data_IF_938496489833
#
_entry.id   IF_938496489833
#
_cell.length_a   1.000
_cell.length_b   1.000
_cell.length_c   1.000
_cell.angle_alpha   90.00
_cell.angle_beta   90.00
_cell.angle_gamma   90.00
#
_symmetry.space_group_name_H-M   'P 1'
#
loop_
_entity.id
_entity.type
_entity.pdbx_description
1 polymer ?
#
# COMPACT_ATOMS: atom_id res chain seq x y z
N UNK A 1 5.56 31.27 -3.03
CA UNK A 1 4.40 30.97 -4.48
C UNK A 1 2.83 31.15 -3.91
N UNK A 2 2.14 31.58 -5.01
CA UNK A 2 0.28 31.66 -4.64
C UNK A 2 -0.35 31.14 -4.76
N UNK A 3 0.16 29.59 -5.49
CA UNK A 3 -0.36 28.11 -5.72
C UNK A 3 -0.68 27.30 -4.62
N UNK A 4 -1.39 27.25 -3.83
CA UNK A 4 -1.82 26.58 -2.69
C UNK A 4 -1.83 24.81 -3.27
N UNK A 5 -1.57 24.07 -4.33
CA UNK A 5 -1.72 23.08 -4.74
C UNK A 5 -0.43 22.35 -5.14
N UNK A 6 0.80 23.79 -5.41
CA UNK A 6 2.21 22.80 -5.83
C UNK A 6 2.85 22.76 -4.88
N UNK A 7 2.61 21.34 -4.18
CA UNK A 7 3.43 20.65 -3.40
C UNK A 7 4.35 19.73 -3.85
N UNK A 8 5.13 19.40 -4.87
CA UNK A 8 5.91 18.88 -6.01
C UNK A 8 6.62 17.67 -4.79
N UNK A 9 6.67 16.93 -4.96
CA UNK A 9 7.56 15.92 -3.89
C UNK A 9 8.76 15.77 -4.46
N UNK A 10 9.63 16.69 -4.14
CA UNK A 10 11.10 16.88 -4.83
C UNK A 10 11.98 15.66 -4.12
N UNK A 11 11.45 15.41 -2.56
CA UNK A 11 12.22 14.34 -1.77
C UNK A 11 12.20 12.98 -2.39
N UNK A 12 11.22 12.57 -2.91
CA UNK A 12 10.83 11.50 -3.62
C UNK A 12 10.94 11.15 -5.23
N UNK A 13 11.46 12.76 -5.95
CA UNK A 13 12.14 12.68 -7.34
C UNK A 13 13.37 11.68 -6.82
N UNK A 14 14.62 12.18 -5.50
CA UNK A 14 15.44 11.69 -5.58
C UNK A 14 15.64 10.11 -5.14
N UNK A 15 14.81 9.78 -4.58
CA UNK A 15 14.35 8.32 -3.92
C UNK A 15 14.15 7.53 -5.12
N UNK A 16 13.55 7.59 -6.27
CA UNK A 16 13.06 7.46 -7.47
C UNK A 16 13.93 7.73 -8.55
N UNK A 17 15.24 8.62 -8.61
CA UNK A 17 16.30 8.69 -9.17
C UNK A 17 17.39 7.58 -9.06
N UNK A 18 17.74 7.63 -7.47
CA UNK A 18 18.82 6.95 -7.07
C UNK A 18 18.30 5.28 -7.33
N UNK A 19 16.77 5.07 -6.74
CA UNK A 19 16.75 3.72 -7.51
C UNK A 19 16.60 3.18 -8.60
N UNK A 20 16.02 3.92 -9.82
CA UNK A 20 16.54 3.82 -11.29
C UNK A 20 18.24 4.18 -11.85
N UNK A 21 19.14 4.63 -10.96
CA UNK A 21 20.25 4.53 -11.63
C UNK A 21 21.10 3.51 -11.08
N UNK A 22 20.88 3.56 -9.65
CA UNK A 22 22.09 2.18 -8.51
C UNK A 22 21.83 1.09 -9.22
N UNK A 23 20.56 0.37 -10.34
CA UNK A 23 20.55 -1.07 -10.61
C UNK A 23 21.47 -0.98 -11.76
N UNK A 24 21.46 -0.33 -13.00
CA UNK A 24 22.79 -0.21 -13.88
C UNK A 24 24.28 0.07 -13.23
N UNK A 25 24.75 1.02 -12.99
CA UNK A 25 25.45 0.98 -11.63
C UNK A 25 26.24 -0.42 -10.92
N UNK A 26 25.52 -1.04 -10.35
CA UNK A 26 25.82 -1.96 -9.53
C UNK A 26 25.75 -3.48 -10.94
N UNK A 27 25.05 -3.40 -11.75
CA UNK A 27 25.64 -4.47 -13.04
C UNK A 27 26.96 -3.71 -13.41
N UNK A 28 27.57 -3.15 -13.22
CA UNK A 28 28.79 -2.61 -14.14
C UNK A 28 29.45 -3.57 -13.43
N UNK A 29 29.66 -3.57 -11.53
CA UNK A 29 30.12 -4.44 -10.86
C UNK A 29 30.54 -5.36 -11.02
N UNK A 30 28.84 -6.37 -11.34
CA UNK A 30 29.04 -7.26 -11.87
C UNK A 30 29.76 -7.56 -13.09
N UNK A 31 29.72 -6.95 -14.17
CA UNK A 31 30.59 -7.61 -15.57
C UNK A 31 31.70 -6.86 -15.20
N UNK A 32 32.18 -6.29 -14.21
CA UNK A 32 33.76 -6.18 -13.50
C UNK A 32 34.10 -7.20 -13.03
N UNK A 33 33.64 -8.54 -12.72
CA UNK A 33 33.91 -9.65 -11.55
C UNK A 33 34.90 -10.81 -12.15
N UNK A 34 35.02 -10.88 -13.99
CA UNK A 34 36.03 -11.79 -14.19
C UNK A 34 37.38 -10.95 -14.48
N UNK A 35 38.02 -10.90 -13.97
CA UNK A 35 39.12 -9.79 -13.76
C UNK A 35 40.27 -11.01 -13.99
N UNK A 36 41.06 -10.85 -15.29
CA UNK A 36 42.01 -11.77 -15.70
C UNK A 36 43.39 -11.66 -14.55
N UNK A 37 44.24 -12.79 -14.99
CA UNK A 37 45.72 -12.95 -13.75
C UNK A 37 45.66 -12.54 -12.48
N UNK A 38 46.80 -11.54 -11.94
CA UNK A 38 46.79 -11.33 -10.71
C UNK A 38 46.44 -9.57 -10.49
N UNK A 39 45.78 -9.15 -12.15
CA UNK A 39 45.33 -7.59 -12.09
C UNK A 39 45.01 -7.46 -13.56
N UNK A 40 43.57 -7.17 -13.84
CA UNK A 40 42.84 -6.61 -14.90
C UNK A 40 43.25 -5.02 -15.39
N UNK A 41 43.72 -5.07 -16.56
CA UNK A 41 43.01 -3.35 -17.02
C UNK A 41 42.00 -3.86 -17.93
N UNK A 42 41.33 -2.67 -17.67
CA UNK A 42 39.80 -2.45 -17.99
C UNK A 42 38.85 -2.74 -16.66
N UNK A 43 38.65 -3.70 -16.70
CA UNK A 43 37.76 -4.73 -15.65
C UNK A 43 37.48 -3.88 -14.08
N UNK A 44 39.66 -3.89 -13.83
CA UNK A 44 39.94 -3.31 -12.06
C UNK A 44 39.40 -1.53 -12.28
N UNK A 45 39.52 -1.08 -13.61
CA UNK A 45 39.61 0.59 -13.63
C UNK A 45 38.13 1.04 -13.92
N UNK A 46 37.30 0.42 -14.34
CA UNK A 46 35.64 0.06 -14.49
C UNK A 46 35.04 0.67 -13.43
N UNK A 47 35.58 0.03 -11.96
CA UNK A 47 35.16 0.05 -11.15
C UNK A 47 35.14 1.28 -10.09
N UNK A 48 36.71 2.19 -10.27
CA UNK A 48 37.18 3.05 -10.03
C UNK A 48 36.01 4.61 -9.32
N UNK A 49 34.47 4.84 -10.52
CA UNK A 49 34.19 5.88 -10.26
C UNK A 49 32.92 5.39 -9.70
N UNK A 50 32.64 4.09 -10.35
CA UNK A 50 30.95 3.36 -10.09
C UNK A 50 31.17 2.96 -8.73
N UNK A 51 32.19 2.35 -7.96
CA UNK A 51 31.54 2.14 -6.75
C UNK A 51 31.43 3.58 -5.42
N UNK A 52 31.95 4.83 -6.01
CA UNK A 52 31.78 6.17 -5.42
C UNK A 52 30.70 6.48 -6.22
N UNK A 53 29.94 6.63 -6.87
CA UNK A 53 28.90 6.90 -7.44
C UNK A 53 27.42 6.37 -6.83
N UNK A 54 27.95 4.95 -6.75
CA UNK A 54 26.45 4.09 -5.94
C UNK A 54 26.40 4.83 -4.92
N UNK A 55 27.96 5.43 -3.57
CA UNK A 55 27.60 5.57 -2.83
C UNK A 55 27.22 7.06 -2.20
N UNK A 56 27.34 8.17 -3.34
CA UNK A 56 26.69 8.87 -3.46
C UNK A 56 25.61 9.25 -3.51
N UNK A 57 25.14 8.29 -4.91
CA UNK A 57 23.31 8.19 -5.19
C UNK A 57 22.72 7.70 -3.73
N UNK A 58 23.30 6.30 -3.14
CA UNK A 58 22.71 6.22 -1.96
C UNK A 58 22.48 7.06 -0.73
N UNK A 59 23.43 7.61 -0.27
CA UNK A 59 23.90 8.79 0.62
C UNK A 59 22.66 9.72 0.69
N UNK A 60 22.56 10.19 -1.06
CA UNK A 60 21.51 11.08 -1.06
C UNK A 60 20.47 10.80 -0.94
N UNK A 61 19.93 9.23 -1.00
CA UNK A 61 18.20 9.00 -1.10
C UNK A 61 17.91 8.65 0.45
N UNK A 62 19.02 8.05 1.52
CA UNK A 62 19.42 8.27 2.86
C UNK A 62 18.69 9.01 3.71
N UNK A 63 19.64 10.07 2.82
CA UNK A 63 19.56 11.86 3.23
C UNK A 63 17.65 12.50 3.39
N UNK A 64 17.32 12.16 1.66
CA UNK A 64 16.42 12.82 1.46
C UNK A 64 15.02 11.88 1.93
N UNK A 65 15.18 10.21 2.11
CA UNK A 65 14.03 10.12 2.83
C UNK A 65 14.02 10.19 4.50
N UNK A 66 15.16 10.57 5.22
CA UNK A 66 14.79 10.90 6.32
C UNK A 66 13.90 12.15 6.62
N UNK A 67 14.69 13.00 5.51
CA UNK A 67 13.30 14.16 6.03
C UNK A 67 12.17 13.87 5.50
N UNK A 68 11.83 12.86 4.89
CA UNK A 68 10.23 12.71 4.57
C UNK A 68 9.60 11.68 5.26
N UNK A 69 10.57 10.80 6.18
CA UNK A 69 10.52 10.28 6.96
C UNK A 69 9.80 11.18 8.65
N UNK A 70 10.47 11.89 8.87
CA UNK A 70 10.50 12.93 10.34
C UNK A 70 9.23 13.68 9.87
N UNK A 71 8.90 14.37 8.02
CA UNK A 71 7.90 15.50 8.22
C UNK A 71 6.85 15.06 7.37
N UNK A 72 6.14 13.92 7.48
CA UNK A 72 5.36 13.24 6.03
C UNK A 72 3.86 13.99 6.63
N UNK A 73 3.21 14.60 6.52
CA UNK A 73 1.31 15.29 6.95
C UNK A 73 1.04 13.49 5.95
N UNK A 74 -0.09 13.43 7.19
CA UNK A 74 -0.73 12.19 7.04
C UNK A 74 -2.75 12.85 6.96
N UNK A 75 -2.84 13.08 5.56
CA UNK A 75 -4.59 13.52 5.96
C UNK A 75 -5.86 12.35 6.04
N UNK A 76 -5.35 11.53 7.39
CA UNK A 76 -7.01 10.71 7.70
C UNK A 76 -7.72 10.99 7.30
N UNK A 77 -8.69 12.48 7.65
CA UNK A 77 -9.62 12.95 6.66
C UNK A 77 -10.09 12.22 5.31
N UNK A 78 -9.11 12.54 4.76
CA UNK A 78 -9.03 12.18 3.44
C UNK A 78 -8.89 10.55 2.63
N UNK A 79 -8.04 10.23 3.88
CA UNK A 79 -8.01 8.61 3.82
C UNK A 79 -9.74 7.89 4.01
N UNK A 80 -10.03 8.42 4.46
CA UNK A 80 -11.66 8.01 4.97
C UNK A 80 -12.33 8.39 4.25
N UNK A 81 -12.58 9.64 3.82
CA UNK A 81 -13.26 10.04 2.31
C UNK A 81 -12.95 8.96 1.10
N UNK A 82 -12.03 8.66 1.28
CA UNK A 82 -11.08 7.76 -0.26
C UNK A 82 -11.64 6.52 -0.02
N UNK A 83 -11.87 5.59 1.24
CA UNK A 83 -12.52 4.26 0.87
C UNK A 83 -14.29 4.29 0.50
N UNK A 84 -14.73 5.41 0.67
CA UNK A 84 -16.07 5.65 -0.01
C UNK A 84 -16.44 6.04 -1.35
N UNK A 85 -15.03 6.27 -2.06
CA UNK A 85 -15.04 6.28 -3.14
C UNK A 85 -15.92 4.90 -3.71
N UNK A 86 -15.91 4.34 -3.74
CA UNK A 86 -16.45 2.55 -4.46
C UNK A 86 -17.70 2.38 -3.94
N UNK A 87 -18.34 3.80 -2.81
CA UNK A 87 -19.23 3.23 -2.34
C UNK A 87 -19.57 2.29 -1.46
N UNK A 88 -18.78 1.47 -0.68
CA UNK A 88 -18.79 0.50 0.38
C UNK A 88 -18.54 -0.94 -0.46
N UNK A 89 -18.53 -0.83 -1.92
CA UNK A 89 -18.26 -2.21 -2.47
C UNK A 89 -16.63 -2.76 -2.29
N UNK A 90 -15.97 -2.00 -1.59
CA UNK A 90 -14.20 -2.50 -1.18
C UNK A 90 -14.15 -3.59 -0.35
N UNK A 91 -16.10 -2.74 0.69
CA UNK A 91 -16.15 -3.83 1.91
C UNK A 91 -16.94 -4.89 1.46
N UNK A 92 -17.46 -5.24 -0.01
CA UNK A 92 -18.20 -6.42 0.21
C UNK A 92 -17.99 -7.57 0.44
N UNK A 93 -16.67 -7.96 0.72
CA UNK A 93 -15.95 -9.32 0.96
C UNK A 93 -15.87 -9.52 2.59
N UNK A 94 -16.15 -8.31 3.53
CA UNK A 94 -16.41 -8.47 4.61
C UNK A 94 -17.84 -9.26 5.43
N UNK A 95 -18.84 -8.54 4.33
CA UNK A 95 -20.30 -8.81 4.60
C UNK A 95 -20.41 -10.47 4.10
N UNK A 96 -19.55 -10.45 2.72
CA UNK A 96 -19.90 -11.77 2.39
C UNK A 96 -19.54 -13.22 3.26
N UNK A 97 -18.26 -12.78 4.28
CA UNK A 97 -18.01 -13.60 5.18
C UNK A 97 -19.04 -14.08 6.24
N UNK A 98 -19.52 -13.24 6.86
CA UNK A 98 -21.02 -13.14 7.32
C UNK A 98 -21.96 -13.72 7.16
N UNK A 99 -22.33 -13.25 5.81
CA UNK A 99 -23.34 -14.07 4.99
C UNK A 99 -23.03 -15.28 4.98
N UNK A 100 -22.04 -15.76 4.48
CA UNK A 100 -22.15 -17.05 4.27
C UNK A 100 -22.10 -18.07 5.56
N UNK A 101 -21.96 -17.49 6.71
CA UNK A 101 -22.05 -18.89 7.86
C UNK A 101 -23.65 -18.17 7.96
N UNK A 102 -24.06 -17.36 7.27
CA UNK A 102 -25.89 -17.30 8.01
C UNK A 102 -26.43 -17.80 6.76
N UNK A 103 -26.29 -17.87 5.68
CA UNK A 103 -27.11 -18.36 4.51
C UNK A 103 -26.97 -19.70 4.01
N UNK A 104 -24.96 -20.10 4.53
CA UNK A 104 -24.43 -20.63 3.09
C UNK A 104 -23.71 -19.98 2.30
N UNK A 105 -22.38 -20.65 1.70
CA UNK A 105 -21.73 -19.39 0.76
C UNK A 105 -21.89 -19.47 -0.53
N UNK A 106 -22.82 -20.66 -1.50
CA UNK A 106 -22.98 -20.19 -2.46
C UNK A 106 -24.18 -18.85 -2.53
N UNK A 107 -25.10 -18.92 -1.53
CA UNK A 107 -26.72 -17.84 -1.54
C UNK A 107 -26.08 -16.75 -1.07
N UNK A 108 -25.08 -16.62 -0.45
CA UNK A 108 -24.59 -15.07 0.19
C UNK A 108 -23.77 -14.67 -0.57
N UNK A 109 -22.70 -15.62 -1.53
CA UNK A 109 -22.42 -14.82 -2.93
C UNK A 109 -23.14 -14.50 -3.86
N UNK A 110 -23.78 -15.20 -4.23
CA UNK A 110 -25.40 -14.88 -5.56
C UNK A 110 -26.03 -13.29 -4.76
N UNK A 111 -26.60 -13.56 -3.44
CA UNK A 111 -27.15 -12.15 -3.07
C UNK A 111 -26.37 -11.04 -3.07
N UNK A 112 -25.15 -11.35 -2.58
CA UNK A 112 -23.98 -9.98 -2.38
C UNK A 112 -23.61 -9.68 -3.89
N UNK A 113 -23.73 -10.35 -5.04
CA UNK A 113 -23.38 -10.37 -6.24
C UNK A 113 -24.37 -9.30 -6.55
N UNK A 114 -25.30 -9.83 -6.53
CA UNK A 114 -26.79 -9.18 -6.99
C UNK A 114 -26.88 -7.94 -6.06
N UNK A 115 -26.47 -7.74 -5.06
CA UNK A 115 -26.67 -6.22 -4.06
C UNK A 115 -25.57 -5.31 -4.59
N UNK A 116 -24.20 -5.88 -4.97
CA UNK A 116 -23.68 -5.06 -5.46
C UNK A 116 -23.88 -4.05 -7.30
N UNK A 117 -24.43 -5.54 -7.73
CA UNK A 117 -24.90 -4.65 -9.44
C UNK A 117 -25.65 -3.80 -8.90
N UNK A 118 -26.34 -3.94 -8.16
CA UNK A 118 -27.70 -2.92 -8.09
C UNK A 118 -27.11 -1.71 -7.16
N UNK A 119 -26.25 -1.56 -6.59
CA UNK A 119 -25.39 -0.58 -6.11
C UNK A 119 -24.78 0.14 -7.12
N UNK A 120 -24.12 -0.35 -8.13
CA UNK A 120 -23.40 0.15 -9.03
C UNK A 120 -24.53 1.23 -10.20
N UNK A 121 -25.26 -0.16 -10.46
CA UNK A 121 -26.55 0.68 -11.44
C UNK A 121 -27.72 1.73 -10.64
N UNK A 122 -27.60 1.71 -9.76
CA UNK A 122 -27.99 2.82 -8.51
C UNK A 122 -27.50 3.89 -8.55
N UNK A 123 -25.93 3.78 -8.30
CA UNK A 123 -25.05 4.81 -7.54
C UNK A 123 -25.07 5.21 -6.63
N UNK A 124 -25.48 3.89 -5.29
CA UNK A 124 -25.90 4.33 -4.06
C UNK A 124 -24.63 3.15 -3.43
N UNK A 125 -25.03 3.52 -2.21
CA UNK A 125 -24.24 2.90 -0.63
C UNK A 125 -24.43 1.31 -0.91
N UNK A 126 -23.62 0.67 -1.06
CA UNK A 126 -23.86 -0.68 -0.71
C UNK A 126 -24.62 -1.36 0.82
N UNK A 127 -24.44 -0.02 1.73
CA UNK A 127 -24.89 -0.10 2.91
C UNK A 127 -26.57 -0.09 2.93
N UNK A 128 -26.81 0.99 1.97
CA UNK A 128 -28.20 1.25 1.73
C UNK A 128 -28.95 0.23 0.92
N UNK A 129 -28.18 -0.09 -0.25
CA UNK A 129 -28.66 -1.66 -1.31
C UNK A 129 -29.06 -2.42 -0.20
N UNK A 130 -27.97 -3.10 0.64
CA UNK A 130 -27.89 -4.10 1.57
C UNK A 130 -29.66 -4.06 2.53
N UNK A 131 -29.50 -3.05 3.21
CA UNK A 131 -30.77 -2.38 4.28
C UNK A 131 -32.02 -2.49 3.44
N UNK A 132 -32.18 -2.26 2.36
CA UNK A 132 -33.29 -2.59 1.03
C UNK A 132 -33.38 -3.75 1.00
N UNK A 133 -32.52 -4.59 0.88
CA UNK A 133 -32.69 -6.03 1.27
C UNK A 133 -33.62 -7.22 1.98
N UNK A 134 -35.14 -7.84 1.56
CA UNK A 134 -35.74 -8.78 2.57
C UNK A 134 -34.12 -9.98 3.17
N UNK A 135 -33.78 -10.40 2.59
CA UNK A 135 -33.04 -11.78 2.61
C UNK A 135 -31.57 -11.64 3.44
N UNK A 136 -31.60 -10.45 3.33
CA UNK A 136 -30.24 -9.57 4.07
C UNK A 136 -30.19 -9.05 5.56
N UNK A 137 -31.58 -8.22 5.24
CA UNK A 137 -31.60 -7.80 6.49
C UNK A 137 -33.17 -8.85 7.61
N UNK A 138 -33.09 -9.88 7.66
CA UNK A 138 -33.79 -10.82 8.29
C UNK A 138 -32.43 -11.65 8.86
N UNK A 139 -31.17 -11.51 8.13
CA UNK A 139 -30.51 -12.25 8.89
C UNK A 139 -28.84 -11.53 9.87
N UNK A 140 -28.98 -10.28 8.97
CA UNK A 140 -28.15 -8.99 9.88
C UNK A 140 -28.94 -7.99 9.83
N UNK A 141 -29.11 -7.20 11.50
CA UNK A 141 -29.23 -6.11 11.81
C UNK A 141 -28.38 -4.83 11.11
N UNK A 142 -29.26 -3.57 11.10
CA UNK A 142 -28.86 -2.22 10.93
C UNK A 142 -27.70 -2.03 11.16
N UNK A 143 -27.25 -2.51 13.00
CA UNK A 143 -25.61 -1.94 13.59
C UNK A 143 -25.13 -2.92 12.94
N UNK A 144 -25.14 -4.27 12.33
CA UNK A 144 -24.17 -5.15 11.90
C UNK A 144 -24.15 -4.82 10.82
N UNK A 145 -24.54 -4.17 10.09
CA UNK A 145 -24.30 -3.93 8.41
C UNK A 145 -23.40 -2.54 8.69
N UNK A 146 -23.81 -1.97 9.69
CA UNK A 146 -23.09 -0.33 10.28
C UNK A 146 -21.75 -0.67 10.35
N UNK A 147 -21.35 -1.91 10.84
CA UNK A 147 -20.07 -2.16 11.91
C UNK A 147 -19.02 -3.23 10.45
N UNK A 148 -19.82 -4.18 9.60
CA UNK A 148 -19.37 -4.43 8.63
C UNK A 148 -18.45 -3.98 6.96
N UNK A 149 -19.40 -2.94 7.31
CA UNK A 149 -19.41 -1.79 6.09
C UNK A 149 -18.54 -0.52 7.01
N UNK A 150 -17.93 -0.24 8.40
CA UNK A 150 -17.20 0.36 8.59
C UNK A 150 -15.77 -0.49 8.22
N UNK A 151 -14.48 0.40 8.05
CA UNK A 151 -13.81 0.01 7.15
C UNK A 151 -12.81 -0.41 8.83
N UNK A 152 -13.12 0.46 9.70
CA UNK A 152 -11.97 0.29 10.50
C UNK A 152 -12.49 -1.46 11.16
N UNK A 153 -13.32 -2.23 10.91
CA UNK A 153 -13.76 -3.38 11.36
C UNK A 153 -12.47 -4.24 10.83
N UNK A 154 -12.19 -4.03 8.96
CA UNK A 154 -12.03 -4.98 8.40
C UNK A 154 -10.17 -4.74 8.36
N UNK A 155 -8.85 -4.50 8.98
CA UNK A 155 -8.05 -4.56 8.97
C UNK A 155 -7.21 -5.38 9.09
N UNK A 156 -7.95 -7.01 9.46
CA UNK A 156 -7.02 -7.94 9.59
C UNK A 156 -6.17 -8.09 10.47
N UNK A 157 -4.79 -8.30 10.08
CA UNK A 157 -3.34 -8.39 10.65
C UNK A 157 -2.69 -6.88 10.51
N UNK A 158 -3.16 -5.99 10.17
CA UNK A 158 -2.18 -4.57 9.92
C UNK A 158 -1.54 -4.40 11.57
N UNK A 159 -2.50 -4.71 12.48
CA UNK A 159 -1.57 -3.84 13.85
C UNK A 159 -0.51 -4.77 14.37
N UNK A 160 -0.44 -6.26 13.99
CA UNK A 160 0.25 -7.41 14.32
C UNK A 160 1.05 -7.04 13.52
N UNK A 161 1.14 -6.45 12.30
CA UNK A 161 2.64 -6.53 11.30
C UNK A 161 3.34 -5.42 11.90
N UNK A 162 2.71 -4.43 11.50
CA UNK A 162 3.19 -3.02 12.67
C UNK A 162 4.14 -3.76 13.71
N UNK A 163 3.22 -4.28 14.86
CA UNK A 163 4.06 -4.87 16.31
C UNK A 163 5.34 -5.81 16.11
N UNK A 164 5.41 -6.71 15.16
CA UNK A 164 6.19 -7.70 14.74
C UNK A 164 7.52 -6.79 13.91
N UNK A 165 7.27 -5.64 13.21
CA UNK A 165 8.33 -4.88 12.36
C UNK A 165 9.15 -4.17 13.89
N UNK A 166 8.05 -3.33 14.58
CA UNK A 166 8.69 -2.59 15.38
C UNK A 166 9.72 -3.25 16.49
N UNK A 167 9.23 -4.91 16.58
CA UNK A 167 9.55 -5.15 17.51
C UNK A 167 10.86 -6.10 17.25
N UNK A 168 10.97 -6.46 15.74
CA UNK A 168 12.35 -6.86 15.45
C UNK A 168 13.59 -5.64 15.12
N UNK A 169 13.16 -4.15 14.53
CA UNK A 169 13.99 -3.41 14.78
C UNK A 169 14.22 -3.06 16.53
N UNK A 170 13.75 -3.26 17.39
CA UNK A 170 13.80 -2.79 18.71
C UNK A 170 15.03 -3.98 19.11
N UNK A 171 15.11 -5.51 18.43
CA UNK A 171 15.72 -6.45 18.88
C UNK A 171 17.25 -6.20 18.44
N UNK A 172 17.47 -6.16 17.23
CA UNK A 172 18.76 -5.28 16.18
C UNK A 172 19.36 -4.73 17.09
N UNK A 173 18.66 -3.54 17.45
CA UNK A 173 19.33 -2.43 18.33
C UNK A 173 20.17 -2.42 19.49
N UNK A 174 19.90 -3.44 20.03
CA UNK A 174 20.43 -4.31 21.15
C UNK A 174 21.68 -4.95 20.75
#
# INVERSE_FOLDING_TARGET
>A
STMPHKRNPVGAAVLIGAATRVPGLVSTLFAAMPQEHERSLGLWHAEWETLPEICCLVSGALRQAQVIAEGLEVDAARMRRNLDLTQGLVLAEAVSIVLAQRLGRDTAHHLLETCCKRAVAEQRQLRDVLGDDPQVTAELSADELDRLLDPAHYLGQARVWVARAVAEHQQFKR
#
